data_IF_357992149319
#
_entry.id   IF_357992149319
#
_cell.length_a   1.000
_cell.length_b   1.000
_cell.length_c   1.000
_cell.angle_alpha   90.00
_cell.angle_beta   90.00
_cell.angle_gamma   90.00
#
_symmetry.space_group_name_H-M   'P 1'
#
loop_
_entity.id
_entity.type
_entity.pdbx_description
1 polymer ?
#
# COMPACT_ATOMS: atom_id res chain seq x y z
N UNK A 1 38.05 -14.55 -0.74
CA UNK A 1 36.73 -13.54 -1.41
C UNK A 1 35.37 -13.90 -1.12
N UNK A 2 34.44 -13.62 0.07
CA UNK A 2 33.37 -14.03 -0.27
C UNK A 2 32.30 -13.23 -0.33
N UNK A 3 31.05 -13.22 -1.53
CA UNK A 3 30.72 -12.17 -1.80
C UNK A 3 29.14 -12.75 -0.43
N UNK A 4 28.59 -11.52 -0.12
CA UNK A 4 27.66 -11.53 0.46
C UNK A 4 26.06 -12.46 -0.48
N UNK A 5 25.73 -13.27 0.06
CA UNK A 5 24.38 -13.53 -0.77
C UNK A 5 23.61 -12.60 -0.37
N UNK A 6 22.87 -11.94 -1.34
CA UNK A 6 20.92 -11.43 -1.51
C UNK A 6 20.54 -12.54 -0.57
N UNK A 7 19.85 -12.26 0.16
CA UNK A 7 18.63 -12.25 1.33
C UNK A 7 17.61 -11.92 0.62
N UNK A 8 16.95 -12.25 -0.32
CA UNK A 8 15.56 -11.75 -0.82
C UNK A 8 14.49 -12.47 0.12
N UNK A 9 13.90 -11.12 1.04
CA UNK A 9 13.10 -11.75 1.90
C UNK A 9 11.86 -11.90 0.80
N UNK A 10 11.10 -13.32 0.96
CA UNK A 10 9.98 -13.39 0.21
C UNK A 10 8.48 -12.55 0.81
N UNK A 11 7.99 -11.96 -0.15
CA UNK A 11 6.64 -11.27 0.25
C UNK A 11 5.54 -12.08 0.74
N UNK A 12 5.65 -13.27 0.52
CA UNK A 12 4.81 -14.01 0.37
C UNK A 12 4.21 -14.96 1.90
N UNK A 13 4.99 -14.48 2.48
CA UNK A 13 5.23 -15.28 4.43
C UNK A 13 4.16 -14.03 4.64
N UNK A 14 3.78 -12.95 4.64
CA UNK A 14 2.86 -11.77 5.32
C UNK A 14 1.50 -12.27 4.95
N UNK A 15 1.07 -13.23 4.21
CA UNK A 15 -0.75 -13.16 4.00
C UNK A 15 -0.82 -14.99 3.95
N UNK A 16 -1.09 -15.23 4.55
CA UNK A 16 -1.65 -17.03 5.10
C UNK A 16 -2.91 -17.07 5.21
N UNK A 17 -3.84 -16.89 3.87
CA UNK A 17 -5.50 -16.83 4.73
C UNK A 17 -5.69 -18.79 5.02
N UNK A 18 -6.28 -18.93 6.08
CA UNK A 18 -7.07 -20.00 7.04
C UNK A 18 -8.30 -19.92 6.23
N UNK A 19 -8.80 -20.62 5.36
CA UNK A 19 -10.27 -20.80 4.70
C UNK A 19 -11.11 -20.87 5.77
N UNK A 20 -11.86 -20.65 6.99
CA UNK A 20 -13.10 -20.22 7.30
C UNK A 20 -14.43 -20.96 6.38
N UNK A 21 -15.44 -21.50 7.16
CA UNK A 21 -16.40 -22.43 6.26
C UNK A 21 -16.91 -21.35 4.72
N UNK A 22 -17.58 -21.66 4.58
CA UNK A 22 -17.67 -20.46 3.26
C UNK A 22 -19.54 -20.36 3.52
N UNK A 23 -19.64 -18.74 3.70
CA UNK A 23 -20.88 -18.43 3.69
C UNK A 23 -21.46 -18.11 2.09
N UNK A 24 -22.37 -18.77 2.16
CA UNK A 24 -23.79 -18.85 0.47
C UNK A 24 -23.94 -17.24 0.21
N UNK A 25 -22.68 -17.01 -0.35
CA UNK A 25 -22.87 -15.22 -1.37
C UNK A 25 -23.82 -15.89 -2.23
N UNK A 26 -24.91 -14.90 -2.86
CA UNK A 26 -25.26 -14.48 -3.64
C UNK A 26 -23.76 -14.50 -4.72
N UNK A 27 -24.33 -15.18 -6.60
CA UNK A 27 -23.13 -15.42 -7.05
C UNK A 27 -22.85 -13.87 -7.48
N UNK A 28 -21.60 -13.49 -7.32
CA UNK A 28 -21.30 -12.47 -7.62
C UNK A 28 -20.64 -12.87 -9.41
N UNK A 29 -21.04 -11.93 -10.34
CA UNK A 29 -20.86 -12.65 -11.57
C UNK A 29 -18.95 -12.49 -11.58
N UNK A 30 -18.44 -13.42 -11.76
CA UNK A 30 -17.13 -13.52 -12.27
C UNK A 30 -16.89 -12.96 -13.21
N UNK A 31 -16.46 -12.26 -13.67
CA UNK A 31 -15.72 -11.51 -15.18
C UNK A 31 -15.38 -13.43 -15.72
N UNK A 32 -15.59 -13.42 -17.32
CA UNK A 32 -15.11 -14.81 -17.92
C UNK A 32 -13.46 -13.90 -18.09
N UNK A 33 -12.97 -15.74 -18.00
CA UNK A 33 -11.01 -15.39 -18.27
C UNK A 33 -10.72 -14.69 -19.13
N UNK A 34 -11.30 -14.69 -20.24
CA UNK A 34 -11.15 -13.57 -21.77
C UNK A 34 -11.75 -11.58 -21.13
N UNK A 35 -12.25 -11.43 -20.41
CA UNK A 35 -12.78 -10.12 -20.02
C UNK A 35 -12.00 -9.90 -18.71
N UNK A 36 -11.16 -10.96 -18.13
CA UNK A 36 -9.70 -10.52 -16.83
C UNK A 36 -8.96 -10.51 -17.85
N UNK A 37 -8.54 -10.66 -18.77
CA UNK A 37 -7.12 -11.18 -19.82
C UNK A 37 -7.33 -8.87 -20.13
N UNK A 38 -8.54 -8.72 -21.24
CA UNK A 38 -8.99 -7.61 -21.88
C UNK A 38 -8.67 -6.84 -20.56
N UNK A 39 -9.08 -6.42 -19.70
CA UNK A 39 -9.03 -5.51 -18.46
C UNK A 39 -7.77 -5.16 -18.10
N UNK A 40 -7.03 -6.61 -17.95
CA UNK A 40 -5.83 -6.34 -16.92
C UNK A 40 -4.98 -5.41 -18.33
N UNK A 41 -4.90 -5.62 -19.52
CA UNK A 41 -4.65 -5.85 -20.42
C UNK A 41 -4.62 -3.86 -21.13
N UNK A 42 -5.95 -3.45 -21.00
CA UNK A 42 -6.44 -1.96 -21.37
C UNK A 42 -5.73 -1.33 -20.21
N UNK A 43 -5.42 -1.79 -19.02
CA UNK A 43 -4.88 -1.22 -17.74
C UNK A 43 -3.35 -1.24 -17.91
N UNK A 44 -3.03 -1.94 -18.31
CA UNK A 44 -0.93 -2.12 -18.46
C UNK A 44 -0.71 -1.01 -19.62
N UNK A 45 -1.72 -0.72 -20.57
CA UNK A 45 -1.66 0.19 -21.90
C UNK A 45 -1.64 1.48 -21.37
N UNK A 46 -2.31 1.94 -19.88
CA UNK A 46 -2.48 3.30 -19.15
C UNK A 46 -0.52 3.41 -18.59
N UNK A 47 -0.05 2.51 -18.35
CA UNK A 47 1.14 2.77 -17.72
C UNK A 47 1.96 3.78 -18.61
N UNK A 48 3.10 4.49 -17.84
CA UNK A 48 4.01 4.90 -19.06
C UNK A 48 4.89 3.92 -19.98
N UNK A 49 4.87 4.53 -21.05
CA UNK A 49 5.47 3.64 -22.45
C UNK A 49 6.60 3.81 -23.05
N UNK A 50 7.39 5.17 -22.02
CA UNK A 50 9.00 5.60 -22.35
C UNK A 50 9.17 6.90 -21.59
N UNK A 51 10.63 6.66 -21.16
CA UNK A 51 11.18 7.11 -20.66
C UNK A 51 10.65 9.21 -20.02
N UNK A 52 10.30 9.26 -21.56
CA UNK A 52 9.65 10.85 -21.55
C UNK A 52 8.19 10.71 -20.68
N UNK A 53 7.38 9.62 -20.62
CA UNK A 53 5.75 9.58 -20.15
C UNK A 53 6.11 9.27 -18.61
N UNK A 54 7.37 8.87 -18.01
CA UNK A 54 8.06 8.66 -16.72
C UNK A 54 8.48 9.89 -16.47
N UNK A 55 8.77 11.25 -16.92
CA UNK A 55 8.95 11.99 -16.75
C UNK A 55 8.66 13.05 -16.86
N UNK A 56 7.16 13.07 -17.51
CA UNK A 56 6.68 14.40 -18.35
C UNK A 56 5.42 14.96 -16.54
N UNK A 57 5.75 13.90 -15.68
CA UNK A 57 5.10 14.54 -14.11
C UNK A 57 6.11 14.50 -13.25
N UNK A 58 6.05 15.28 -12.43
CA UNK A 58 6.25 15.07 -11.14
C UNK A 58 6.07 13.60 -10.40
N UNK A 59 6.74 12.71 -9.45
CA UNK A 59 8.32 13.36 -9.47
C UNK A 59 9.12 12.66 -10.69
N UNK A 60 10.06 14.01 -11.05
CA UNK A 60 11.34 13.28 -11.84
C UNK A 60 12.42 13.54 -11.35
N UNK A 61 12.50 14.03 -10.63
CA UNK A 61 13.64 14.07 -9.53
C UNK A 61 14.17 13.22 -8.15
N UNK A 62 15.04 13.57 -7.74
CA UNK A 62 15.35 12.13 -7.03
C UNK A 62 14.99 13.41 -5.26
N UNK A 63 15.08 14.66 -5.50
CA UNK A 63 14.58 15.36 -4.64
C UNK A 63 12.71 15.66 -4.52
N UNK A 64 12.47 15.40 -5.78
CA UNK A 64 10.96 15.64 -5.46
C UNK A 64 10.46 14.42 -5.39
N UNK A 65 10.93 13.26 -5.06
CA UNK A 65 10.88 12.26 -4.21
C UNK A 65 10.74 12.19 -3.05
N UNK A 66 11.87 12.99 -1.97
CA UNK A 66 12.20 13.23 -1.00
C UNK A 66 11.60 14.31 -0.39
N UNK A 67 10.72 14.98 -1.19
CA UNK A 67 9.79 15.69 -1.14
C UNK A 67 8.32 15.41 -0.58
N UNK A 68 8.17 14.59 -1.59
CA UNK A 68 7.19 13.84 -2.02
C UNK A 68 6.78 12.76 -0.38
N UNK A 69 8.23 12.16 -0.09
CA UNK A 69 7.65 11.18 0.61
C UNK A 69 7.99 12.03 2.51
N UNK A 70 8.72 12.83 1.85
CA UNK A 70 8.96 13.79 3.64
C UNK A 70 7.26 14.41 3.86
N UNK A 71 6.17 14.69 3.28
CA UNK A 71 4.96 14.61 3.38
C UNK A 71 4.16 14.10 3.54
N UNK A 72 4.04 12.82 2.74
CA UNK A 72 3.73 11.45 3.00
C UNK A 72 3.74 10.30 4.16
N UNK A 73 5.04 11.20 5.06
CA UNK A 73 5.40 10.49 6.24
C UNK A 73 4.66 11.49 6.99
N UNK A 74 4.74 12.69 6.86
CA UNK A 74 4.24 13.65 7.52
C UNK A 74 5.46 13.67 8.42
N UNK A 75 7.50 13.88 8.06
CA UNK A 75 7.90 13.54 8.82
C UNK A 75 8.42 14.55 9.93
N UNK A 76 7.81 16.02 9.14
CA UNK A 76 8.11 17.37 10.44
C UNK A 76 6.94 17.37 11.23
N UNK A 77 6.41 16.58 12.14
CA UNK A 77 5.71 16.01 12.88
C UNK A 77 6.93 15.20 13.90
N UNK A 78 7.71 16.02 15.06
CA UNK A 78 8.04 15.15 15.78
C UNK A 78 7.86 14.74 16.51
N UNK A 79 6.83 14.93 17.05
CA UNK A 79 6.22 13.75 18.16
C UNK A 79 5.09 12.54 18.05
N UNK A 80 5.44 12.10 16.27
CA UNK A 80 4.82 11.24 16.08
C UNK A 80 4.80 9.98 17.05
N UNK A 81 6.16 9.41 17.47
CA UNK A 81 6.28 8.82 18.34
C UNK A 81 5.42 8.14 19.52
N UNK A 82 5.05 9.52 20.37
CA UNK A 82 4.01 9.54 21.13
C UNK A 82 2.86 9.76 20.98
N UNK A 83 2.38 9.84 20.10
CA UNK A 83 0.89 9.89 19.85
C UNK A 83 -0.08 8.71 19.95
N UNK A 84 -1.62 8.77 20.51
CA UNK A 84 -1.90 7.62 20.34
C UNK A 84 -2.51 7.64 18.48
N UNK A 85 -3.34 6.63 18.24
CA UNK A 85 -3.68 6.13 17.21
C UNK A 85 -4.58 7.45 16.69
N UNK A 86 -5.88 7.60 17.14
CA UNK A 86 -6.86 8.96 16.80
C UNK A 86 -5.62 10.20 16.53
N UNK A 87 -5.29 10.70 17.45
CA UNK A 87 -4.38 11.91 17.16
C UNK A 87 -3.86 11.52 15.68
N UNK A 88 -2.52 10.75 15.47
CA UNK A 88 -2.06 10.33 14.40
C UNK A 88 -2.35 9.88 13.12
N UNK A 89 -3.41 9.40 13.23
CA UNK A 89 -4.90 9.75 12.15
C UNK A 89 -5.17 10.82 11.65
N UNK A 90 -5.84 11.67 12.37
CA UNK A 90 -5.44 12.90 12.41
C UNK A 90 -4.89 13.74 12.11
N UNK A 91 -3.84 13.85 12.35
CA UNK A 91 -2.62 14.75 11.92
C UNK A 91 -2.28 14.26 10.42
N UNK A 92 -2.34 12.81 10.23
CA UNK A 92 -2.03 12.08 8.90
C UNK A 92 -3.49 12.99 7.98
N UNK A 93 -4.57 12.73 8.19
CA UNK A 93 -5.89 13.14 7.62
C UNK A 93 -5.58 14.76 6.90
N UNK A 94 -4.97 15.78 8.06
CA UNK A 94 -4.62 16.84 7.74
C UNK A 94 -3.73 17.49 6.88
N UNK A 95 -2.78 16.55 6.96
CA UNK A 95 -1.76 16.37 6.01
C UNK A 95 -1.66 16.75 4.32
N UNK A 96 -3.09 16.41 4.18
CA UNK A 96 -3.56 16.47 2.80
C UNK A 96 -3.88 17.45 2.09
N UNK A 97 -3.23 18.77 2.73
CA UNK A 97 -3.78 20.28 2.58
C UNK A 97 -2.58 20.59 1.63
N UNK A 98 -3.35 20.45 0.06
CA UNK A 98 -1.85 21.25 -0.77
C UNK A 98 -1.62 19.72 -1.59
N UNK A 99 -1.75 18.64 -1.14
CA UNK A 99 -2.12 17.91 -2.25
C UNK A 99 -2.50 18.09 -3.67
N UNK A 100 -2.07 17.63 -4.60
CA UNK A 100 -1.89 17.63 -5.83
C UNK A 100 -3.35 16.88 -6.24
N UNK A 101 -4.92 17.32 -6.59
CA UNK A 101 -5.69 17.08 -6.23
C UNK A 101 -5.66 15.48 -7.57
N UNK A 102 -6.48 14.17 -7.19
CA UNK A 102 -6.78 13.03 -8.01
C UNK A 102 -4.74 12.23 -7.76
N UNK A 103 -3.72 13.01 -7.72
CA UNK A 103 -2.19 12.11 -8.54
C UNK A 103 -2.18 11.84 -6.62
N UNK A 104 -1.42 12.86 -5.99
CA UNK A 104 -0.70 12.59 -4.47
C UNK A 104 -2.15 12.31 -3.56
N UNK A 105 -3.29 12.95 -4.18
CA UNK A 105 -4.52 12.56 -2.76
C UNK A 105 -4.79 10.82 -2.98
N UNK A 106 -4.61 10.18 -4.44
CA UNK A 106 -4.10 8.80 -4.65
C UNK A 106 -3.44 8.20 -3.59
N UNK A 107 -2.36 8.46 -3.53
CA UNK A 107 -1.18 7.60 -2.54
C UNK A 107 -1.47 8.16 -1.17
N UNK A 108 -1.83 9.44 -0.39
CA UNK A 108 -2.39 9.68 0.56
C UNK A 108 -3.49 9.27 1.10
N UNK A 109 -4.40 8.36 0.64
CA UNK A 109 -5.42 7.84 0.38
C UNK A 109 -4.89 6.52 1.15
N UNK A 110 -4.07 5.74 -0.10
CA UNK A 110 -3.88 4.52 0.28
C UNK A 110 -2.84 4.14 1.29
N UNK A 111 -1.94 5.25 1.76
CA UNK A 111 -1.41 4.92 2.90
C UNK A 111 -2.59 5.41 4.15
N UNK A 112 -3.67 6.20 3.86
CA UNK A 112 -4.28 6.31 4.90
C UNK A 112 -4.69 5.05 5.81
N UNK A 113 -5.67 4.13 4.57
CA UNK A 113 -6.23 2.98 4.79
C UNK A 113 -5.04 2.09 5.32
N UNK A 114 -3.45 2.33 4.85
CA UNK A 114 -2.64 1.11 5.38
C UNK A 114 -2.64 1.38 6.91
N UNK A 115 -2.22 2.86 7.16
CA UNK A 115 -2.29 2.81 8.71
C UNK A 115 -3.23 2.67 9.91
N UNK A 116 -5.06 2.43 9.16
CA UNK A 116 -5.77 1.99 9.53
C UNK A 116 -5.86 0.49 9.73
N UNK A 117 -5.53 -0.01 8.86
CA UNK A 117 -5.01 -1.61 8.94
C UNK A 117 -4.22 -1.75 10.13
N UNK A 118 -2.99 -1.16 9.98
CA UNK A 118 -2.08 -0.99 11.58
C UNK A 118 -2.98 -0.75 12.70
N UNK A 119 -3.79 0.18 12.91
CA UNK A 119 -3.96 0.50 13.63
C UNK A 119 -5.44 -0.36 14.53
N UNK A 120 -5.78 -0.85 13.91
CA UNK A 120 -6.60 -2.31 13.71
C UNK A 120 -6.12 -3.40 14.76
N UNK A 121 -4.90 -3.61 13.78
CA UNK A 121 -4.01 -4.70 14.84
C UNK A 121 -3.90 -4.50 15.97
N UNK A 122 -3.70 -2.83 15.88
CA UNK A 122 -3.39 -2.53 18.02
C UNK A 122 -4.22 -2.28 18.56
N UNK A 123 -5.45 -2.63 18.20
CA UNK A 123 -6.52 -2.41 18.92
C UNK A 123 -7.88 -1.03 18.45
N UNK A 124 -7.58 -0.54 17.82
CA UNK A 124 -9.16 0.33 16.87
C UNK A 124 -10.19 -1.15 16.30
N UNK A 125 -11.23 -0.34 16.80
CA UNK A 125 -12.21 -0.84 16.55
C UNK A 125 -12.67 -1.06 14.63
N UNK A 126 -13.08 -1.89 14.18
CA UNK A 126 -13.71 -1.52 12.28
C UNK A 126 -14.52 -0.11 12.49
N UNK A 127 -15.23 0.43 13.49
CA UNK A 127 -15.85 1.39 12.73
C UNK A 127 -15.52 2.92 13.36
N UNK A 128 -14.36 2.47 14.43
CA UNK A 128 -13.10 3.98 14.58
C UNK A 128 -12.15 3.89 13.18
N UNK A 129 -11.93 2.58 13.00
CA UNK A 129 -11.13 3.02 11.45
C UNK A 129 -11.35 3.28 10.46
N UNK A 130 -13.14 2.67 10.50
CA UNK A 130 -13.68 3.55 9.37
C UNK A 130 -14.10 5.08 9.43
N UNK A 131 -14.34 5.27 10.33
CA UNK A 131 -14.35 7.10 10.71
C UNK A 131 -13.39 7.44 10.33
N UNK A 132 -12.10 6.53 10.75
CA UNK A 132 -10.50 7.90 10.01
C UNK A 132 -9.97 7.56 9.04
N UNK A 133 -10.53 7.06 8.05
CA UNK A 133 -10.15 6.84 6.70
C UNK A 133 -11.46 7.33 6.04
N UNK A 134 -12.47 7.57 6.45
CA UNK A 134 -13.41 8.92 5.54
C UNK A 134 -12.92 10.12 5.49
N UNK A 135 -12.02 10.73 6.37
CA UNK A 135 -11.13 12.06 6.55
C UNK A 135 -10.22 12.10 5.32
N UNK A 136 -10.36 11.72 4.22
CA UNK A 136 -9.42 11.00 3.38
C UNK A 136 -10.13 10.38 2.49
N UNK A 137 -10.80 9.24 2.45
CA UNK A 137 -11.57 9.06 1.31
C UNK A 137 -13.06 9.09 1.16
N UNK A 138 -13.39 9.98 0.01
CA UNK A 138 -14.37 10.29 -0.14
C UNK A 138 -15.54 9.09 -0.74
N UNK A 139 -16.88 9.22 -0.09
CA UNK A 139 -17.70 7.86 -0.26
C UNK A 139 -18.60 7.08 0.56
N UNK A 140 -19.17 6.66 0.28
CA UNK A 140 -20.01 5.93 1.56
C UNK A 140 -19.35 4.57 2.21
N UNK A 141 -19.45 4.37 2.99
CA UNK A 141 -19.42 3.00 3.92
C UNK A 141 -19.08 2.04 2.78
N UNK A 142 -19.51 1.59 1.73
CA UNK A 142 -19.02 0.35 0.94
C UNK A 142 -17.71 0.55 0.02
N UNK A 143 -17.83 1.89 0.25
CA UNK A 143 -16.46 2.09 -0.81
C UNK A 143 -15.17 2.38 -0.30
N UNK A 144 -15.40 3.31 1.18
CA UNK A 144 -14.47 2.87 2.51
C UNK A 144 -14.30 1.19 2.63
N UNK A 145 -14.90 0.19 2.96
CA UNK A 145 -14.88 -1.09 2.90
C UNK A 145 -13.95 -2.09 0.98
N UNK A 146 -14.44 -1.28 0.25
CA UNK A 146 -13.72 -2.04 -1.10
C UNK A 146 -12.54 -1.27 -0.80
N UNK A 147 -12.41 -0.47 -0.80
CA UNK A 147 -10.84 -0.06 -0.72
C UNK A 147 -10.19 -0.41 0.08
N UNK A 148 -10.48 -0.13 1.80
CA UNK A 148 -10.12 -1.43 2.65
C UNK A 148 -9.38 -3.00 1.92
N UNK A 149 -10.40 -3.34 1.31
CA UNK A 149 -9.88 -5.00 0.77
C UNK A 149 -8.87 -4.94 -0.34
N UNK A 150 -9.18 -3.96 -0.98
CA UNK A 150 -8.18 -3.67 -2.34
C UNK A 150 -6.90 -3.16 -2.20
N UNK A 151 -6.18 -2.61 -1.07
CA UNK A 151 -5.22 -1.94 -0.97
C UNK A 151 -4.13 -3.27 -0.66
N UNK A 152 -4.82 -4.22 -0.07
CA UNK A 152 -3.40 -4.91 -0.29
C UNK A 152 -2.77 -5.93 -1.54
N UNK A 153 -3.99 -5.84 -2.10
CA UNK A 153 -3.87 -5.81 -3.48
C UNK A 153 -3.14 -5.44 -4.48
N UNK A 154 -3.57 -3.86 -3.88
CA UNK A 154 -2.45 -2.31 -4.73
C UNK A 154 -1.48 -2.71 -4.29
N UNK A 155 -0.80 -2.68 -3.19
CA UNK A 155 0.39 -3.14 -2.68
C UNK A 155 1.06 -4.13 -3.47
N UNK A 156 0.46 -5.41 -3.04
CA UNK A 156 1.10 -6.52 -4.51
C UNK A 156 1.11 -6.49 -5.99
N UNK A 157 0.36 -5.33 -6.39
CA UNK A 157 0.52 -5.32 -7.86
C UNK A 157 1.92 -4.59 -8.14
N UNK A 158 2.17 -3.32 -7.25
CA UNK A 158 3.48 -2.67 -6.87
C UNK A 158 4.92 -3.65 -7.26
N UNK A 159 4.55 -4.61 -5.96
CA UNK A 159 6.05 -5.28 -5.79
C UNK A 159 5.86 -6.18 -7.09
N UNK A 160 4.71 -6.82 -6.96
CA UNK A 160 5.02 -7.38 -8.65
C UNK A 160 5.54 -6.82 -10.01
N UNK A 161 5.29 -5.43 -10.07
CA UNK A 161 5.22 -4.45 -11.01
C UNK A 161 6.96 -4.34 -10.92
N UNK A 162 7.62 -3.76 -9.68
CA UNK A 162 8.45 -3.62 -9.56
C UNK A 162 9.89 -4.48 -10.50
N UNK A 163 9.36 -5.82 -10.03
CA UNK A 163 10.23 -6.97 -10.64
C UNK A 163 11.01 -6.51 -12.27
N UNK A 164 9.77 -5.97 -12.73
CA UNK A 164 10.26 -5.51 -14.17
C UNK A 164 10.10 -4.17 -14.22
N UNK A 165 9.46 -2.92 -13.81
CA UNK A 165 9.85 -2.06 -14.03
C UNK A 165 11.02 -1.25 -13.29
N UNK A 166 11.61 -2.10 -11.96
CA UNK A 166 12.02 -1.47 -10.95
C UNK A 166 11.43 -0.72 -10.00
N UNK A 167 12.28 0.11 -9.09
CA UNK A 167 11.91 0.96 -7.90
C UNK A 167 10.38 1.98 -8.44
N UNK A 168 10.72 2.40 -9.73
CA UNK A 168 9.99 3.48 -10.00
C UNK A 168 8.46 2.64 -10.38
N UNK A 169 8.29 1.11 -10.00
CA UNK A 169 7.07 1.01 -9.80
C UNK A 169 5.93 1.10 -9.01
N UNK A 170 7.08 1.90 -7.43
CA UNK A 170 5.80 2.32 -6.32
C UNK A 170 5.49 3.91 -6.80
N UNK A 171 6.30 4.31 -7.94
CA UNK A 171 5.19 5.54 -8.44
C UNK A 171 3.91 5.75 -9.42
N UNK A 172 3.49 4.49 -9.68
CA UNK A 172 2.65 4.07 -10.47
C UNK A 172 0.90 4.38 -9.94
N UNK A 173 0.62 4.72 -8.21
CA UNK A 173 -0.56 5.36 -8.07
C UNK A 173 0.02 7.09 -8.18
N UNK A 174 0.67 7.67 -8.89
CA UNK A 174 0.58 8.98 -9.25
C UNK A 174 0.87 9.15 -10.67
N UNK A 175 1.45 7.58 -11.22
CA UNK A 175 1.31 8.06 -12.92
C UNK A 175 -0.20 7.53 -13.33
N UNK A 176 -1.12 6.74 -12.41
CA UNK A 176 -2.37 6.03 -13.40
C UNK A 176 -2.98 6.35 -12.12
N UNK A 177 -4.20 7.45 -12.91
CA UNK A 177 -5.43 8.45 -11.85
C UNK A 177 -6.60 6.94 -11.16
N UNK A 178 -6.36 5.79 -11.49
CA UNK A 178 -7.36 4.62 -11.18
C UNK A 178 -6.37 3.33 -10.14
N UNK A 179 -5.35 3.39 -10.27
CA UNK A 179 -4.45 2.76 -9.51
C UNK A 179 -5.38 2.01 -8.45
N UNK A 180 -5.87 2.98 -7.44
CA UNK A 180 -6.38 2.17 -6.48
C UNK A 180 -7.69 1.38 -7.19
N UNK A 181 -8.55 2.04 -7.49
CA UNK A 181 -9.51 1.31 -8.15
C UNK A 181 -9.28 0.20 -9.02
N UNK A 182 -8.48 0.18 -9.90
CA UNK A 182 -8.22 -1.13 -10.04
C UNK A 182 -7.95 -2.32 -9.44
N UNK A 183 -6.99 -1.99 -8.35
CA UNK A 183 -6.86 -3.26 -7.03
C UNK A 183 -8.47 -3.65 -6.39
N UNK A 184 -9.24 -2.51 -6.79
CA UNK A 184 -10.77 -3.05 -6.10
C UNK A 184 -11.36 -4.27 -6.95
N UNK A 185 -11.09 -4.08 -7.84
CA UNK A 185 -11.33 -5.35 -9.13
C UNK A 185 -10.89 -6.58 -9.70
N UNK A 186 -9.24 -6.30 -8.82
CA UNK A 186 -8.42 -7.39 -8.68
C UNK A 186 -8.58 -8.58 -7.86
N UNK A 187 -8.50 -9.61 -8.91
CA UNK A 187 -8.25 -11.00 -8.24
C UNK A 187 -6.95 -11.74 -8.05
N UNK A 188 -6.89 -13.05 -7.30
CA UNK A 188 -5.44 -13.45 -7.47
C UNK A 188 -5.39 -13.85 -9.21
N UNK A 189 -6.21 -14.43 -9.73
CA UNK A 189 -6.19 -14.88 -10.53
C UNK A 189 -5.61 -13.80 -11.79
N UNK A 190 -6.20 -12.63 -11.60
CA UNK A 190 -5.32 -11.25 -12.56
C UNK A 190 -4.03 -11.32 -12.25
N UNK A 191 -3.29 -11.76 -11.58
CA UNK A 191 -2.07 -11.90 -10.94
C UNK A 191 -0.97 -12.58 -12.24
N UNK A 192 -1.15 -13.54 -12.20
CA UNK A 192 -0.61 -14.53 -13.62
C UNK A 192 -0.65 -13.72 -14.76
N UNK A 193 -2.21 -12.97 -15.01
CA UNK A 193 -2.14 -12.33 -16.43
C UNK A 193 -1.61 -10.93 -16.16
N UNK A 194 -1.16 -10.01 -14.99
CA UNK A 194 -0.53 -9.01 -15.11
C UNK A 194 0.95 -9.45 -15.23
N UNK A 195 1.76 -10.53 -14.84
CA UNK A 195 3.33 -10.82 -15.08
C UNK A 195 3.52 -11.38 -16.46
N UNK A 196 2.71 -12.06 -16.96
CA UNK A 196 2.76 -12.00 -18.87
C UNK A 196 2.67 -11.04 -19.14
N UNK A 197 1.55 -9.82 -18.89
CA UNK A 197 1.40 -8.40 -19.69
C UNK A 197 2.59 -7.39 -19.19
N UNK A 198 2.99 -8.11 -18.08
CA UNK A 198 4.30 -6.80 -18.08
C UNK A 198 5.90 -7.35 -18.80
N UNK A 199 5.86 -8.50 -18.92
CA UNK A 199 6.90 -8.55 -19.64
C UNK A 199 7.81 -7.87 -20.50
N UNK A 200 7.02 -7.01 -21.22
CA UNK A 200 6.91 -5.98 -22.14
C UNK A 200 6.39 -4.69 -21.86
N UNK A 201 6.66 -4.53 -20.82
CA UNK A 201 5.87 -3.18 -20.38
C UNK A 201 7.83 -2.36 -20.34
N UNK A 202 7.58 -0.91 -20.23
CA UNK A 202 9.02 -0.33 -20.90
C UNK A 202 9.54 0.01 -18.92
N UNK A 203 10.67 -0.64 -19.22
CA UNK A 203 11.32 -0.14 -17.19
C UNK A 203 11.96 1.18 -17.81
N UNK A 204 11.91 2.29 -17.38
CA UNK A 204 12.24 3.72 -17.24
C UNK A 204 14.13 3.21 -16.35
N UNK A 205 14.82 4.20 -17.09
CA UNK A 205 16.06 4.04 -17.91
C UNK A 205 16.81 4.99 -16.04
N UNK A 206 15.94 6.00 -16.16
CA UNK A 206 16.44 6.82 -15.00
C UNK A 206 16.00 6.30 -13.41
N UNK A 207 16.83 6.18 -12.67
CA UNK A 207 16.74 5.60 -11.66
C UNK A 207 16.21 6.68 -10.54
N UNK A 208 15.10 6.70 -9.96
CA UNK A 208 14.52 7.42 -8.65
C UNK A 208 14.80 6.53 -7.37
N UNK A 209 14.83 6.84 -5.96
CA UNK A 209 14.94 6.74 -5.07
C UNK A 209 13.17 6.15 -4.68
N UNK A 210 12.51 5.23 -5.68
CA UNK A 210 10.92 5.47 -4.99
C UNK A 210 10.52 4.55 -4.88
N UNK A 211 11.44 3.46 -3.74
CA UNK A 211 11.28 2.71 -2.77
C UNK A 211 10.86 3.43 -1.64
N UNK A 212 11.08 4.93 -1.65
CA UNK A 212 10.25 5.42 -0.32
C UNK A 212 8.96 5.66 -0.81
N UNK A 213 8.48 5.93 -1.80
CA UNK A 213 7.34 5.89 -1.98
C UNK A 213 6.41 4.26 -1.47
N UNK A 214 6.62 3.42 -1.35
CA UNK A 214 5.97 2.01 -1.11
C UNK A 214 4.87 2.13 0.08
N UNK A 215 4.34 2.27 0.27
CA UNK A 215 2.97 1.70 1.12
C UNK A 215 3.34 1.58 2.00
N UNK A 216 3.85 0.32 2.91
CA UNK A 216 4.48 -0.06 3.47
C UNK A 216 6.21 0.51 4.48
N UNK A 217 6.62 1.41 3.18
CA UNK A 217 7.68 2.44 4.09
C UNK A 217 6.86 3.68 4.49
N UNK A 218 6.37 4.14 3.90
CA UNK A 218 5.27 4.95 3.73
C UNK A 218 4.65 5.11 5.55
N UNK A 219 4.10 3.63 5.52
CA UNK A 219 3.25 3.53 7.07
C UNK A 219 4.17 3.39 7.95
N UNK A 220 5.58 2.86 7.81
CA UNK A 220 6.66 2.42 8.82
C UNK A 220 7.15 3.81 9.17
N UNK A 221 7.32 4.98 8.21
CA UNK A 221 8.05 6.35 8.22
C UNK A 221 6.74 7.04 9.19
N UNK A 222 5.88 7.30 9.02
CA UNK A 222 4.62 8.03 9.19
C UNK A 222 4.73 7.30 11.01
N UNK A 223 4.93 5.92 11.50
CA UNK A 223 4.74 5.44 12.93
C UNK A 223 5.94 6.09 13.40
N UNK A 224 6.88 6.15 13.05
CA UNK A 224 8.39 6.89 13.62
C UNK A 224 9.03 5.31 14.02
N UNK A 225 8.84 4.14 13.13
CA UNK A 225 9.57 3.03 13.15
C UNK A 225 8.56 2.44 14.52
N UNK A 226 7.40 2.86 15.25
CA UNK A 226 6.84 2.05 16.44
C UNK A 226 5.90 0.61 15.73
N UNK A 227 6.44 0.28 14.40
CA UNK A 227 5.78 -1.14 14.26
C UNK A 227 6.46 -1.96 14.81
N UNK A 228 6.66 -2.43 15.75
CA UNK A 228 7.39 -3.31 16.57
C UNK A 228 6.14 -3.94 17.90
N UNK A 229 5.89 -4.82 18.39
CA UNK A 229 5.27 -5.68 19.52
C UNK A 229 5.10 -5.19 20.30
N UNK A 230 4.40 -4.21 20.93
CA UNK A 230 4.11 -4.82 22.52
C UNK A 230 2.72 -5.43 22.80
N UNK A 231 3.37 -6.60 23.40
CA UNK A 231 2.20 -7.68 23.81
C UNK A 231 2.78 -7.64 24.87
N UNK A 232 1.65 -7.86 26.19
CA UNK A 232 1.40 -7.70 27.52
C UNK A 232 0.21 -7.40 27.85
N UNK A 233 -0.77 -8.58 27.88
CA UNK A 233 -1.88 -8.24 28.72
C UNK A 233 -3.07 -9.01 28.34
N UNK A 234 -3.91 -10.14 28.94
CA UNK A 234 -4.21 -11.56 28.97
C UNK A 234 -5.82 -11.05 28.43
N UNK A 235 -6.18 -12.09 27.22
CA UNK A 235 -7.03 -12.46 26.82
C UNK A 235 -8.14 -12.79 27.12
N UNK A 236 -8.76 -11.99 27.78
CA UNK A 236 -11.11 -12.16 28.08
C UNK A 236 -11.67 -12.22 26.71
N UNK A 237 -11.94 -12.95 26.19
CA UNK A 237 -13.10 -13.16 25.16
C UNK A 237 -14.59 -13.09 26.04
N UNK A 238 -15.18 -12.38 24.98
CA UNK A 238 -16.52 -12.74 24.71
C UNK A 238 -17.21 -11.48 24.25
N UNK A 239 -18.00 -11.75 22.72
CA UNK A 239 -18.71 -11.34 22.51
C UNK A 239 -19.11 -12.14 21.27
N UNK A 240 -20.70 -12.75 21.29
CA UNK A 240 -20.88 -13.58 19.86
C UNK A 240 -21.73 -12.14 18.85
N UNK A 241 -21.55 -12.58 17.67
CA UNK A 241 -22.31 -11.34 16.41
C UNK A 241 -20.95 -11.58 15.53
N UNK A 242 -21.57 -12.35 14.34
CA UNK A 242 -21.59 -13.01 13.17
C UNK A 242 -20.32 -13.14 12.44
N UNK A 243 -19.87 -13.81 11.67
CA UNK A 243 -19.27 -14.59 11.55
C UNK A 243 -18.25 -13.35 10.51
N UNK A 244 -16.83 -13.17 11.21
CA UNK A 244 -15.66 -12.24 10.37
C UNK A 244 -14.48 -12.79 10.59
N UNK A 245 -13.75 -12.97 9.42
CA UNK A 245 -12.42 -13.97 9.71
C UNK A 245 -11.45 -12.65 10.19
N UNK A 246 -10.82 -13.04 11.63
CA UNK A 246 -10.04 -11.84 11.94
C UNK A 246 -8.48 -11.84 11.30
N UNK A 247 -7.76 -11.44 10.84
CA UNK A 247 -6.50 -11.40 10.02
C UNK A 247 -5.55 -10.51 11.53
N UNK A 248 -4.83 -11.47 11.65
CA UNK A 248 -3.39 -10.98 12.53
C UNK A 248 -2.39 -10.76 11.35
N UNK A 249 -1.91 -9.45 11.49
CA UNK A 249 -0.58 -9.22 10.29
C UNK A 249 0.64 -8.53 11.32
N UNK A 250 1.46 -8.96 10.78
CA UNK A 250 2.76 -9.00 11.24
C UNK A 250 3.64 -8.35 10.40
N UNK A 251 3.69 -7.09 10.87
CA UNK A 251 5.44 -6.00 9.89
C UNK A 251 6.39 -6.84 10.66
N UNK A 252 7.65 -7.01 10.16
CA UNK A 252 8.65 -7.13 9.63
C UNK A 252 9.31 -5.71 9.18
N UNK A 253 10.17 -5.32 9.92
CA UNK A 253 10.89 -4.34 9.52
C UNK A 253 12.21 -4.23 9.03
N UNK A 254 12.69 -3.45 7.84
CA UNK A 254 13.92 -3.54 7.12
C UNK A 254 15.20 -3.52 7.91
N UNK A 255 16.24 -4.07 8.21
CA UNK A 255 17.24 -3.66 8.69
C UNK A 255 18.06 -2.44 8.05
N UNK A 256 18.25 -1.51 9.25
CA UNK A 256 18.85 -0.43 8.81
C UNK A 256 20.28 -0.61 7.97
N UNK A 257 20.41 0.43 6.54
CA UNK A 257 21.43 0.90 5.93
C UNK A 257 22.50 1.21 7.16
N UNK A 258 24.00 0.79 7.00
CA UNK A 258 25.07 0.88 7.63
C UNK A 258 25.05 2.67 7.47
N UNK A 259 25.12 2.76 8.77
CA UNK A 259 25.96 4.89 8.91
C UNK A 259 27.66 3.93 8.61
N UNK A 260 28.11 4.60 7.98
CA UNK A 260 29.52 4.92 8.25
C UNK A 260 29.82 5.46 9.11
N UNK A 261 31.25 4.89 9.52
CA UNK A 261 31.72 5.94 10.88
C UNK A 261 32.50 6.79 9.93
N UNK A 262 32.18 8.20 10.48
CA UNK A 262 33.44 9.43 10.71
C UNK A 262 34.56 9.06 11.51
N UNK A 263 35.63 9.16 10.29
CA UNK A 263 37.08 9.18 10.90
C UNK A 263 37.61 10.94 10.80
#
# INVERSE_FOLDING_TARGET
MNTPQSSSFAAAEFITENPGKPVPQKPVRRRGLNDQIKWVRSWMAKLPQGDEDWDNNRPSTPVDILRLHSRLSISHIESRRNMDWYTLLDHYAAASKGFEPGRETQIHCMVMVALCHVAHSQGLTTDEIMLAMAKCVSGGTDTLRSKRFALPKCVQIGDELEKVLGPRAYELPLRVSAYFTFGQHFTAECFSILRRESESAHRPKNSLPSELLRIPNLVYDVCDGRSGRNRKGPRTGSDEGEGEIEIEVEFQAINKIDKQPRE
#
